data_IF_585857315539
#
_entry.id   IF_585857315539
#
_cell.length_a   1.000
_cell.length_b   1.000
_cell.length_c   1.000
_cell.angle_alpha   90.00
_cell.angle_beta   90.00
_cell.angle_gamma   90.00
#
_symmetry.space_group_name_H-M   'P 1'
#
loop_
_entity.id
_entity.type
_entity.pdbx_description
1 polymer ?
#
# COMPACT_ATOMS: atom_id res chain seq x y z
N UNK A 1 -17.26 -4.64 -1.79
CA UNK A 1 -16.76 -4.53 -2.79
C UNK A 1 -15.32 -5.07 -2.44
N UNK A 2 -14.96 -5.89 -3.28
CA UNK A 2 -13.45 -6.22 -3.44
C UNK A 2 -12.19 -4.88 -3.90
N UNK A 3 -11.46 -5.06 -3.19
CA UNK A 3 -10.32 -4.55 -3.45
C UNK A 3 -9.87 -4.31 -4.90
N UNK A 4 -9.57 -3.15 -5.63
CA UNK A 4 -8.78 -3.27 -6.71
C UNK A 4 -7.46 -2.91 -6.63
N UNK A 5 -6.71 -3.82 -7.14
CA UNK A 5 -4.93 -4.21 -7.17
C UNK A 5 -4.27 -4.11 -8.71
N UNK A 6 -3.10 -3.63 -8.49
CA UNK A 6 -2.36 -3.64 -9.54
C UNK A 6 -2.06 -5.16 -9.71
N UNK A 7 -1.87 -5.18 -11.02
CA UNK A 7 -1.65 -6.49 -11.97
C UNK A 7 -0.27 -6.46 -12.58
N UNK A 8 -0.36 -5.59 -13.01
CA UNK A 8 1.78 -5.47 -14.39
C UNK A 8 2.62 -4.99 -13.10
N UNK A 9 3.37 -5.50 -13.96
CA UNK A 9 4.73 -4.96 -13.52
C UNK A 9 4.64 -3.32 -13.59
N UNK A 10 4.29 -2.84 -14.91
CA UNK A 10 4.54 -1.43 -15.30
C UNK A 10 3.65 -0.43 -13.98
N UNK A 11 2.66 -1.54 -13.83
CA UNK A 11 1.87 -0.44 -13.10
C UNK A 11 2.58 -0.17 -11.78
N UNK A 12 3.13 -1.21 -11.11
CA UNK A 12 4.71 -1.35 -10.16
C UNK A 12 5.29 -0.42 -10.10
N UNK A 13 5.71 -0.73 -11.21
CA UNK A 13 7.14 0.76 -11.49
C UNK A 13 6.73 1.72 -11.35
N UNK A 14 5.39 2.10 -12.05
CA UNK A 14 4.62 3.84 -12.55
C UNK A 14 4.90 4.62 -10.89
N UNK A 15 4.64 3.49 -9.38
CA UNK A 15 4.31 4.18 -8.30
C UNK A 15 5.83 4.80 -7.62
N UNK A 16 6.54 3.85 -8.13
CA UNK A 16 7.88 4.20 -7.64
C UNK A 16 8.14 6.09 -7.76
N UNK A 17 8.85 6.11 -6.81
CA UNK A 17 9.46 7.91 -6.78
C UNK A 17 8.62 8.53 -6.67
N UNK A 18 7.10 8.07 -5.93
CA UNK A 18 6.06 8.78 -5.57
C UNK A 18 6.14 9.13 -4.33
N UNK A 19 5.02 9.63 -3.85
CA UNK A 19 5.18 9.52 -1.90
C UNK A 19 5.60 8.48 -1.47
N UNK A 20 5.90 8.55 0.01
CA UNK A 20 6.56 7.07 0.46
C UNK A 20 6.71 7.47 2.09
N UNK A 21 6.24 6.75 2.36
CA UNK A 21 6.35 6.23 4.06
C UNK A 21 6.52 4.89 4.54
N UNK A 22 7.57 5.19 5.20
CA UNK A 22 8.08 3.25 5.87
C UNK A 22 7.63 2.83 7.17
N UNK A 23 7.16 2.07 7.83
CA UNK A 23 7.11 1.67 9.23
C UNK A 23 7.71 0.30 8.78
N UNK A 24 7.05 -0.36 10.54
CA UNK A 24 8.17 -1.28 11.14
C UNK A 24 8.09 -2.60 9.96
N UNK A 25 5.98 -2.79 10.03
CA UNK A 25 5.80 -3.76 8.57
C UNK A 25 5.84 -3.29 7.10
N UNK A 26 5.89 -2.16 6.90
CA UNK A 26 5.96 -2.08 5.24
C UNK A 26 6.22 -0.83 5.24
N UNK A 27 6.56 -0.56 3.73
CA UNK A 27 6.53 1.08 2.99
C UNK A 27 5.66 0.99 1.97
N UNK A 28 4.96 2.55 2.24
CA UNK A 28 3.76 2.71 1.38
C UNK A 28 4.37 3.36 0.51
N UNK A 29 3.88 3.44 -0.55
CA UNK A 29 4.54 4.34 -1.45
C UNK A 29 2.84 4.84 -2.73
N UNK A 30 2.71 6.16 -3.25
CA UNK A 30 1.27 6.39 -3.81
C UNK A 30 1.98 7.41 -4.74
N UNK A 31 0.81 7.16 -5.47
CA UNK A 31 1.10 8.03 -6.94
C UNK A 31 -0.18 8.15 -7.84
N UNK A 32 -0.54 10.04 -8.08
CA UNK A 32 -1.76 9.58 -9.02
C UNK A 32 -1.65 9.20 -10.45
N UNK A 33 -2.56 8.64 -10.72
CA UNK A 33 -2.58 7.73 -12.18
C UNK A 33 -3.00 9.31 -13.01
N UNK A 34 -1.64 8.91 -14.28
CA UNK A 34 -2.15 10.00 -15.06
C UNK A 34 -3.78 9.77 -15.86
N UNK A 35 -4.28 10.74 -16.51
CA UNK A 35 -5.59 10.53 -17.41
C UNK A 35 -5.49 9.66 -18.07
N UNK A 36 -6.26 8.67 -18.20
CA UNK A 36 -5.91 7.10 -19.43
C UNK A 36 -5.43 6.18 -18.86
N UNK A 37 -5.13 6.12 -18.03
CA UNK A 37 -3.77 5.53 -17.46
C UNK A 37 -4.14 4.35 -16.65
N UNK A 38 -3.99 3.46 -16.49
CA UNK A 38 -4.04 2.61 -15.29
C UNK A 38 -5.27 1.87 -15.18
N UNK A 39 -6.22 1.32 -16.43
CA UNK A 39 -6.62 0.42 -16.58
C UNK A 39 -8.20 1.49 -16.79
N UNK A 40 -9.25 1.02 -16.04
CA UNK A 40 -10.23 1.23 -17.30
C UNK A 40 -10.61 2.89 -16.54
N UNK A 41 -11.28 3.33 -17.41
CA UNK A 41 -11.71 4.54 -16.99
C UNK A 41 -12.93 4.42 -15.77
N UNK A 42 -13.51 2.88 -16.43
CA UNK A 42 -15.12 2.91 -15.36
C UNK A 42 -14.45 2.87 -13.86
N UNK A 43 -13.48 2.64 -13.62
CA UNK A 43 -12.89 2.35 -12.29
C UNK A 43 -12.12 3.42 -11.90
N UNK A 44 -12.65 4.56 -11.12
CA UNK A 44 -11.77 5.72 -10.70
C UNK A 44 -11.21 5.63 -9.22
N UNK A 45 -11.84 4.74 -8.46
CA UNK A 45 -11.20 4.76 -6.83
C UNK A 45 -9.41 4.25 -6.62
N UNK A 46 -9.09 4.37 -5.57
CA UNK A 46 -7.91 3.53 -5.29
C UNK A 46 -7.47 2.27 -6.47
N UNK A 47 -5.93 1.68 -6.25
CA UNK A 47 -5.40 0.50 -6.36
C UNK A 47 -4.28 0.11 -5.65
N UNK A 48 -4.33 -1.15 -5.20
CA UNK A 48 -3.37 -1.54 -4.61
C UNK A 48 -2.79 -2.28 -4.97
N UNK A 49 -1.13 -2.48 -4.88
CA UNK A 49 -0.52 -3.44 -5.29
C UNK A 49 0.59 -4.10 -4.22
N UNK A 50 1.01 -5.28 -4.13
CA UNK A 50 1.37 -5.94 -2.78
C UNK A 50 2.80 -6.48 -3.20
N UNK A 51 3.44 -5.91 -3.24
CA UNK A 51 5.12 -6.80 -3.06
C UNK A 51 5.97 -7.16 -1.83
N UNK A 52 5.47 -8.81 -2.01
CA UNK A 52 5.78 -9.68 -0.70
C UNK A 52 7.04 -10.32 -1.30
N UNK A 53 8.04 -10.30 -0.93
CA UNK A 53 9.71 -11.38 -1.70
C UNK A 53 9.87 -12.02 -0.98
N UNK A 54 10.38 -12.98 -1.65
CA UNK A 54 10.74 -14.67 -1.10
C UNK A 54 11.53 -14.44 -0.02
N UNK A 55 12.48 -13.22 0.35
CA UNK A 55 13.22 -13.31 1.58
C UNK A 55 11.91 -13.19 2.48
N UNK A 56 10.89 -13.17 2.07
CA UNK A 56 9.92 -12.82 3.86
C UNK A 56 9.95 -14.33 4.06
N UNK A 57 9.86 -15.30 3.13
CA UNK A 57 9.56 -16.67 3.31
C UNK A 57 8.98 -17.39 2.27
N UNK A 58 8.56 -18.91 2.79
CA UNK A 58 8.03 -19.55 1.59
C UNK A 58 6.45 -18.84 1.32
N UNK A 59 6.37 -20.04 0.62
CA UNK A 59 5.04 -19.28 -0.34
C UNK A 59 3.49 -19.09 0.75
N UNK A 60 3.62 -20.16 2.15
CA UNK A 60 2.97 -19.91 3.22
C UNK A 60 2.80 -18.56 3.76
N UNK A 61 3.85 -18.28 4.20
CA UNK A 61 4.17 -17.10 4.88
C UNK A 61 4.09 -16.10 3.77
N UNK A 62 4.23 -16.21 2.84
CA UNK A 62 3.91 -15.11 2.00
C UNK A 62 3.08 -14.50 1.59
N UNK A 63 1.52 -15.82 1.71
CA UNK A 63 0.38 -15.52 1.48
C UNK A 63 0.12 -14.79 2.13
N UNK A 64 0.40 -15.36 3.92
CA UNK A 64 -0.48 -14.55 5.06
C UNK A 64 -0.24 -13.03 4.86
N UNK A 65 0.99 -12.83 4.74
CA UNK A 65 0.83 -11.51 4.82
C UNK A 65 0.93 -10.81 3.89
N UNK A 66 0.88 -11.60 2.30
CA UNK A 66 -0.32 -10.34 1.49
C UNK A 66 -1.95 -10.44 2.08
N UNK A 67 -2.65 -11.56 2.69
CA UNK A 67 -3.53 -11.35 2.93
C UNK A 67 -3.96 -10.55 4.08
N UNK A 68 -2.83 -10.45 4.95
CA UNK A 68 -3.19 -9.65 6.18
C UNK A 68 -2.90 -8.16 5.64
N UNK A 69 -2.39 -7.81 4.72
CA UNK A 69 -2.26 -6.26 4.35
C UNK A 69 -3.33 -6.34 2.86
N UNK A 70 -3.69 -6.92 2.81
CA UNK A 70 -4.77 -7.04 1.99
C UNK A 70 -6.17 -6.74 2.76
N UNK A 71 -6.40 -6.83 3.42
CA UNK A 71 -7.73 -7.12 4.56
C UNK A 71 -7.23 -5.45 5.33
N UNK A 72 -6.11 -4.99 5.64
CA UNK A 72 -6.62 -4.12 6.09
C UNK A 72 -6.69 -3.00 5.29
N UNK A 73 -6.10 -2.50 4.15
CA UNK A 73 -6.12 -1.59 3.11
C UNK A 73 -7.58 -2.05 2.05
N UNK A 74 -7.73 -3.16 2.23
CA UNK A 74 -9.61 -3.29 1.74
C UNK A 74 -10.51 -2.15 3.14
N UNK A 75 -10.13 -2.26 3.92
CA UNK A 75 -11.30 -1.59 5.41
C UNK A 75 -10.58 -0.37 5.01
N UNK A 76 -9.60 0.36 4.58
CA UNK A 76 -8.94 1.79 4.81
C UNK A 76 -9.57 2.17 3.39
N UNK A 77 -9.90 1.52 2.57
CA UNK A 77 -9.13 2.17 1.23
C UNK A 77 -10.96 3.36 0.56
N UNK A 78 -12.16 3.19 1.29
CA UNK A 78 -12.91 3.99 1.50
C UNK A 78 -12.92 5.25 2.15
N UNK A 79 -12.17 5.20 3.36
CA UNK A 79 -12.08 6.57 3.92
C UNK A 79 -11.02 7.01 3.71
N UNK A 80 -9.51 6.37 3.86
CA UNK A 80 -8.08 7.03 3.90
C UNK A 80 -7.23 7.20 2.34
N UNK A 81 -7.86 6.44 1.61
CA UNK A 81 -7.52 6.17 0.48
C UNK A 81 -7.72 6.84 -0.56
N UNK A 82 -7.33 7.67 -1.69
CA UNK A 82 -7.73 8.65 -2.53
C UNK A 82 -8.06 8.24 -3.68
N UNK A 83 -9.05 8.58 -4.27
CA UNK A 83 -9.52 8.17 -5.83
C UNK A 83 -8.57 8.89 -6.33
N UNK A 84 -8.54 7.57 -7.79
CA UNK A 84 -7.03 8.13 -8.84
C UNK A 84 -5.77 8.13 -8.22
N UNK A 85 -5.62 7.07 -7.30
CA UNK A 85 -3.71 7.29 -6.75
C UNK A 85 -3.94 5.45 -6.73
N UNK A 86 -2.94 5.27 -7.09
CA UNK A 86 -2.17 4.02 -7.00
C UNK A 86 -1.11 3.82 -6.24
N UNK A 87 -1.41 2.50 -5.22
CA UNK A 87 -0.88 2.87 -4.00
C UNK A 87 0.14 0.83 -3.76
N UNK A 88 1.21 1.18 -3.47
CA UNK A 88 2.18 0.21 -3.25
C UNK A 88 2.53 -0.65 -1.96
N UNK A 89 2.28 -1.66 -1.51
CA UNK A 89 2.88 -2.19 -0.15
C UNK A 89 3.86 -3.21 -0.60
N UNK A 90 5.14 -2.27 0.10
CA UNK A 90 6.00 -3.53 0.16
C UNK A 90 6.50 -4.11 1.35
N UNK A 91 6.22 -4.84 1.70
CA UNK A 91 5.71 -5.84 2.81
C UNK A 91 6.94 -6.28 3.05
N UNK A 92 7.29 -6.23 4.91
CA UNK A 92 8.59 -6.70 5.74
C UNK A 92 7.94 -7.59 6.25
N UNK A 93 8.77 -8.19 6.85
CA UNK A 93 8.43 -9.35 7.70
C UNK A 93 7.69 -9.47 9.03
N UNK A 94 8.15 -7.71 9.75
CA UNK A 94 6.87 -7.75 10.86
C UNK A 94 5.43 -7.76 11.06
N UNK A 95 5.25 -7.80 9.07
CA UNK A 95 3.66 -7.90 8.72
C UNK A 95 2.98 -9.10 9.08
N UNK A 96 4.00 -10.42 9.61
CA UNK A 96 3.06 -11.46 9.58
C UNK A 96 2.49 -11.56 10.69
N UNK A 97 3.60 -11.15 12.00
CA UNK A 97 2.78 -11.30 13.38
C UNK A 97 2.26 -9.61 14.37
N UNK A 98 2.18 -8.78 13.63
CA UNK A 98 1.86 -7.76 13.80
C UNK A 98 0.46 -7.88 14.13
N UNK A 99 -0.14 -7.69 15.39
CA UNK A 99 -1.55 -7.99 15.44
C UNK A 99 -2.39 -7.02 14.48
N UNK A 100 -3.50 -7.22 14.05
CA UNK A 100 -4.13 -6.71 12.71
C UNK A 100 -4.34 -5.46 13.04
N UNK A 101 -4.86 -5.10 14.46
CA UNK A 101 -5.67 -3.80 14.40
C UNK A 101 -4.14 -2.94 14.39
N UNK A 102 -3.36 -3.51 14.93
CA UNK A 102 -2.13 -2.46 15.04
C UNK A 102 -1.32 -2.33 13.31
N UNK A 103 -1.42 -2.98 12.76
CA UNK A 103 -1.34 -3.47 11.33
C UNK A 103 -2.22 -2.41 10.45
N UNK A 104 -3.63 -2.51 10.77
CA UNK A 104 -4.50 -1.22 10.38
C UNK A 104 -4.49 0.20 10.38
N UNK A 105 -4.01 0.18 11.55
CA UNK A 105 -3.32 1.64 12.12
C UNK A 105 -1.88 1.65 11.78
N UNK A 106 -1.04 0.97 11.03
CA UNK A 106 -0.31 2.02 10.67
C UNK A 106 -0.36 1.83 9.06
N UNK A 107 -1.09 0.88 8.64
CA UNK A 107 -1.45 1.38 6.91
C UNK A 107 -2.22 3.02 7.04
N UNK A 108 -3.38 2.85 8.05
CA UNK A 108 -4.20 4.43 8.33
C UNK A 108 -3.42 5.62 8.54
N UNK A 109 -2.08 5.45 9.26
CA UNK A 109 -0.97 6.82 9.09
C UNK A 109 -0.06 6.97 8.37
N UNK A 110 0.37 5.33 7.82
CA UNK A 110 0.84 5.62 5.95
C UNK A 110 -0.28 6.01 5.34
N UNK A 111 -1.22 6.00 5.23
CA UNK A 111 -1.29 6.57 4.00
C UNK A 111 -1.90 8.24 4.06
N UNK A 112 -2.48 8.71 5.96
CA UNK A 112 -1.94 9.95 5.84
C UNK A 112 -1.01 11.08 5.63
N UNK A 113 0.21 9.79 6.12
CA UNK A 113 1.46 10.67 5.75
C UNK A 113 1.95 10.78 4.36
N UNK A 114 1.51 10.16 3.59
CA UNK A 114 1.95 9.76 2.08
C UNK A 114 1.08 11.07 1.39
N UNK A 115 -0.05 11.49 1.50
CA UNK A 115 -0.85 12.62 0.95
C UNK A 115 -0.74 13.45 2.35
N UNK A 116 0.04 13.90 3.16
CA UNK A 116 0.28 15.15 3.48
C UNK A 116 2.01 14.75 4.14
N UNK A 117 2.65 15.01 3.30
CA UNK A 117 4.24 15.01 3.23
C UNK A 117 4.65 15.83 4.01
N UNK A 118 4.07 17.72 3.89
CA UNK A 118 5.20 18.51 4.89
C UNK A 118 5.59 18.19 5.66
N UNK A 119 5.00 16.70 6.72
CA UNK A 119 5.49 17.03 7.87
C UNK A 119 6.73 16.58 8.12
N UNK A 120 7.56 17.48 8.23
CA UNK A 120 8.81 17.08 8.21
C UNK A 120 9.09 16.09 8.94
N UNK A 121 8.66 15.25 9.11
CA UNK A 121 9.18 14.64 10.44
C UNK A 121 9.17 13.41 9.96
N UNK A 122 7.90 13.52 8.57
CA UNK A 122 8.21 12.48 8.11
C UNK A 122 9.30 11.32 8.33
N UNK A 123 10.77 11.91 8.33
CA UNK A 123 11.24 10.81 8.18
C UNK A 123 11.49 10.90 9.36
N UNK A 124 11.75 10.97 10.15
CA UNK A 124 11.82 10.32 11.03
C UNK A 124 11.48 9.89 11.93
N UNK A 125 10.84 9.75 11.96
CA UNK A 125 10.50 8.44 12.25
C UNK A 125 10.11 7.88 12.06
N UNK A 126 10.13 7.03 12.19
CA UNK A 126 10.08 6.68 11.49
C UNK A 126 9.63 5.49 12.25
#
# INVERSE_FOLDING_TARGET
MPLATLKKRAEFLRVRGGARWSCTCFTLEGKPRPPGHGGSEEYGGPRFGFTVTKKLGGAVVRNRIRRRLKSAALELADGCAYAGFDYVLIARQAALVRPFAALKKDLEDALHRVHHPGGRNAHHRS
#
